data_IF_624264004191
#
_entry.id   IF_624264004191
#
_cell.length_a   1.000
_cell.length_b   1.000
_cell.length_c   1.000
_cell.angle_alpha   90.00
_cell.angle_beta   90.00
_cell.angle_gamma   90.00
#
_symmetry.space_group_name_H-M   'P 1'
#
loop_
_entity.id
_entity.type
_entity.pdbx_description
1 polymer ?
#
# COMPACT_ATOMS: atom_id res chain seq x y z
N UNK A 1 -21.88 -11.61 -18.95
CA UNK A 1 -20.32 -11.21 -18.25
C UNK A 1 -20.67 -9.47 -17.03
N UNK A 2 -20.37 -9.99 -16.30
CA UNK A 2 -20.40 -9.23 -15.30
C UNK A 2 -19.71 -8.50 -15.44
N UNK A 3 -20.14 -6.41 -15.31
CA UNK A 3 -18.68 -6.02 -15.66
C UNK A 3 -17.13 -5.95 -14.39
N UNK A 4 -16.55 -5.58 -15.48
CA UNK A 4 -14.89 -5.75 -15.00
C UNK A 4 -14.79 -7.04 -14.17
N UNK A 5 -15.12 -8.05 -14.68
CA UNK A 5 -15.18 -9.45 -15.49
C UNK A 5 -14.43 -10.28 -16.34
N UNK A 6 -13.24 -10.88 -16.39
CA UNK A 6 -12.48 -11.61 -16.89
C UNK A 6 -12.45 -12.66 -17.35
N UNK A 7 -12.97 -14.06 -18.01
CA UNK A 7 -13.18 -15.47 -17.89
C UNK A 7 -11.89 -15.78 -18.76
N UNK A 8 -11.60 -17.00 -18.21
CA UNK A 8 -10.59 -17.43 -19.29
C UNK A 8 -10.62 -19.17 -19.22
N UNK A 9 -10.71 -19.59 -20.79
CA UNK A 9 -10.80 -21.05 -20.45
C UNK A 9 -9.37 -21.69 -21.28
N UNK A 10 -8.51 -22.22 -20.53
CA UNK A 10 -7.45 -22.85 -21.07
C UNK A 10 -7.71 -24.13 -21.27
N UNK A 11 -7.49 -24.83 -22.51
CA UNK A 11 -7.59 -26.61 -23.05
C UNK A 11 -5.69 -26.44 -23.33
N UNK A 12 -5.62 -27.31 -22.23
CA UNK A 12 -4.15 -28.48 -22.92
C UNK A 12 -4.26 -29.51 -23.51
N UNK A 13 -3.49 -29.75 -24.58
CA UNK A 13 -3.87 -30.60 -25.56
C UNK A 13 -3.04 -31.94 -24.55
N UNK A 14 -2.85 -32.84 -25.53
CA UNK A 14 -2.02 -34.16 -24.75
C UNK A 14 -0.72 -33.40 -24.45
N UNK A 15 -0.04 -33.76 -22.88
CA UNK A 15 1.31 -33.56 -22.46
C UNK A 15 2.01 -34.91 -22.11
N UNK A 16 3.24 -34.88 -22.68
CA UNK A 16 4.09 -35.84 -22.45
C UNK A 16 4.60 -36.35 -21.31
N UNK A 17 3.46 -36.96 -20.40
CA UNK A 17 3.76 -37.09 -18.85
C UNK A 17 5.34 -38.03 -19.11
N UNK A 18 6.23 -38.23 -17.97
CA UNK A 18 7.43 -39.27 -17.81
C UNK A 18 5.98 -40.59 -17.51
N UNK A 19 5.46 -40.33 -16.36
CA UNK A 19 4.63 -41.51 -15.74
C UNK A 19 3.13 -40.73 -15.05
N UNK A 20 2.59 -42.16 -15.04
CA UNK A 20 0.82 -41.80 -14.28
C UNK A 20 0.49 -41.05 -12.62
N UNK A 21 2.12 -41.12 -11.86
CA UNK A 21 2.34 -40.51 -11.09
C UNK A 21 2.72 -39.15 -10.27
N UNK A 22 3.36 -38.44 -12.04
CA UNK A 22 3.16 -37.05 -13.03
C UNK A 22 1.87 -35.94 -12.79
N UNK A 23 2.28 -35.10 -12.27
CA UNK A 23 1.25 -33.65 -12.86
C UNK A 23 1.78 -32.31 -13.16
N UNK A 24 1.24 -31.91 -13.97
CA UNK A 24 1.52 -30.84 -14.80
C UNK A 24 1.29 -29.32 -13.96
N UNK A 25 2.14 -28.46 -13.76
CA UNK A 25 1.74 -27.52 -13.10
C UNK A 25 1.66 -26.06 -14.08
N UNK A 26 0.30 -25.71 -13.98
CA UNK A 26 0.09 -24.09 -15.02
C UNK A 26 0.46 -23.10 -13.97
N UNK A 27 1.34 -22.66 -14.33
CA UNK A 27 1.47 -21.73 -14.11
C UNK A 27 1.20 -20.37 -14.48
N UNK A 28 0.60 -19.06 -13.30
CA UNK A 28 -0.28 -18.28 -13.54
C UNK A 28 0.25 -16.73 -13.26
N UNK A 29 0.85 -15.77 -13.71
CA UNK A 29 1.06 -14.82 -12.94
C UNK A 29 -0.18 -13.87 -12.86
N UNK A 30 -0.33 -12.81 -12.28
CA UNK A 30 -1.46 -11.86 -11.67
C UNK A 30 -0.38 -10.93 -10.95
N UNK A 31 -0.46 -9.37 -11.85
CA UNK A 31 0.46 -8.59 -11.67
C UNK A 31 -0.56 -6.93 -11.53
N UNK A 32 -0.03 -5.96 -11.05
CA UNK A 32 -1.32 -4.60 -10.54
C UNK A 32 0.13 -3.57 -10.42
N UNK A 33 -0.32 -2.73 -10.94
CA UNK A 33 0.69 -1.58 -10.66
C UNK A 33 -0.02 -0.35 -11.00
N UNK A 34 0.46 0.69 -10.44
CA UNK A 34 -0.58 1.85 -10.25
C UNK A 34 0.95 2.86 -10.64
N UNK A 35 0.25 4.26 -11.23
CA UNK A 35 1.20 5.12 -11.17
C UNK A 35 1.20 6.35 -10.59
N UNK A 36 0.68 6.05 -8.78
CA UNK A 36 0.38 6.88 -8.32
C UNK A 36 1.51 6.59 -7.51
N UNK A 37 2.31 7.41 -6.93
CA UNK A 37 3.60 7.63 -5.62
C UNK A 37 3.11 7.87 -4.90
N UNK A 38 2.39 8.35 -4.27
CA UNK A 38 2.02 9.34 -2.76
C UNK A 38 0.97 8.48 -2.63
N UNK A 39 1.31 8.49 -0.86
CA UNK A 39 0.11 7.81 -0.46
C UNK A 39 -0.35 6.74 -0.83
N UNK A 40 0.11 5.56 -1.13
CA UNK A 40 -0.31 4.22 -1.72
C UNK A 40 0.70 3.15 -1.34
N UNK A 41 -0.51 2.58 -0.98
CA UNK A 41 -0.42 1.03 -0.03
C UNK A 41 -1.08 -0.57 -1.26
N UNK A 42 -0.07 -1.30 -0.91
CA UNK A 42 -0.42 -2.77 -1.69
C UNK A 42 -0.86 -4.04 -0.60
N UNK A 43 -1.67 -4.88 -0.69
CA UNK A 43 -2.05 -6.07 -0.07
C UNK A 43 -2.62 -6.92 -0.88
N UNK A 44 -1.84 -8.38 -0.29
CA UNK A 44 -1.93 -9.11 -0.77
C UNK A 44 -2.34 -10.53 0.02
N UNK A 45 -3.58 -11.27 -0.32
CA UNK A 45 -4.21 -12.59 0.09
C UNK A 45 -4.18 -13.88 -0.76
N UNK A 46 -4.48 -14.81 -0.01
CA UNK A 46 -4.43 -16.00 -0.79
C UNK A 46 -5.21 -17.09 0.32
N UNK A 47 -6.23 -17.27 -0.25
CA UNK A 47 -6.66 -18.70 0.80
C UNK A 47 -8.35 -19.67 0.11
N UNK A 48 -8.85 -20.12 0.85
CA UNK A 48 -10.24 -20.45 0.73
C UNK A 48 -11.29 -19.80 0.41
N UNK A 49 -12.04 -19.91 -0.17
CA UNK A 49 -13.41 -19.10 -0.69
C UNK A 49 -14.50 -19.44 0.22
N UNK A 50 -14.99 -19.06 0.52
CA UNK A 50 -15.98 -18.51 2.06
C UNK A 50 -17.86 -19.75 1.53
N UNK A 51 -17.52 -19.33 0.12
CA UNK A 51 -19.67 -19.75 -0.07
C UNK A 51 -19.63 -20.60 -0.24
N UNK A 52 -18.58 -22.05 0.04
CA UNK A 52 -19.14 -23.34 -0.27
C UNK A 52 -18.63 -24.22 -1.47
N UNK A 53 -18.00 -22.85 -2.54
CA UNK A 53 -17.65 -23.76 -3.97
C UNK A 53 -16.27 -23.89 -4.15
N UNK A 54 -15.81 -24.72 -2.92
CA UNK A 54 -14.51 -25.53 -2.95
C UNK A 54 -13.40 -24.96 -3.77
N UNK A 55 -12.92 -23.10 -3.83
CA UNK A 55 -12.46 -22.79 -4.47
C UNK A 55 -11.11 -22.31 -3.84
N UNK A 56 -10.08 -21.95 -4.63
CA UNK A 56 -9.10 -20.98 -4.00
C UNK A 56 -9.32 -19.15 -4.42
N UNK A 57 -8.57 -18.45 -3.79
CA UNK A 57 -8.57 -17.00 -4.35
C UNK A 57 -7.60 -16.71 -4.38
N UNK A 58 -7.17 -15.72 -4.88
CA UNK A 58 -5.92 -15.15 -5.37
C UNK A 58 -6.20 -13.45 -5.33
N UNK A 59 -6.51 -12.35 -3.94
CA UNK A 59 -6.65 -10.78 -4.34
C UNK A 59 -5.36 -10.15 -3.68
N UNK A 60 -4.98 -9.09 -4.94
CA UNK A 60 -3.99 -8.36 -5.14
C UNK A 60 -4.46 -6.83 -5.20
N UNK A 61 -4.26 -6.43 -4.53
CA UNK A 61 -5.18 -4.90 -4.21
C UNK A 61 -3.93 -4.41 -4.20
N UNK A 62 -4.41 -2.84 -4.73
CA UNK A 62 -3.26 -1.91 -4.95
C UNK A 62 -4.12 -0.33 -5.00
N UNK A 63 -3.68 0.19 -3.91
CA UNK A 63 -5.01 1.08 -3.05
C UNK A 63 -6.65 0.80 -3.03
N UNK A 64 -7.41 1.25 -3.65
CA UNK A 64 -9.14 0.85 -3.90
C UNK A 64 -9.11 -0.02 -4.68
N UNK A 65 -7.72 -0.80 -5.72
CA UNK A 65 -8.63 -1.42 -6.85
C UNK A 65 -8.14 -3.02 -6.43
N UNK A 66 -8.19 -3.92 -6.77
CA UNK A 66 -8.19 -4.96 -6.33
C UNK A 66 -8.63 -5.98 -7.60
N UNK A 67 -7.20 -6.92 -8.39
CA UNK A 67 -7.63 -8.30 -8.90
C UNK A 67 -7.63 -9.17 -7.62
N UNK A 68 -9.08 -9.62 -7.95
CA UNK A 68 -9.80 -10.84 -7.38
C UNK A 68 -9.53 -12.10 -8.40
N UNK A 69 -8.50 -13.37 -8.45
CA UNK A 69 -8.69 -14.41 -8.99
C UNK A 69 -9.14 -15.46 -8.36
N UNK A 70 -10.18 -15.91 -8.81
CA UNK A 70 -10.74 -17.63 -8.12
C UNK A 70 -10.46 -18.81 -8.93
N UNK A 71 -9.97 -19.85 -8.44
CA UNK A 71 -9.18 -21.07 -9.04
C UNK A 71 -10.22 -22.22 -8.40
N UNK A 72 -11.08 -22.81 -9.27
CA UNK A 72 -11.90 -24.06 -8.88
C UNK A 72 -10.93 -25.30 -8.80
N UNK A 73 -11.06 -25.88 -7.69
CA UNK A 73 -10.44 -27.04 -7.61
C UNK A 73 -10.77 -28.19 -8.37
N UNK A 74 -10.97 -27.96 -9.74
CA UNK A 74 -11.69 -29.23 -10.67
C UNK A 74 -11.72 -28.55 -11.82
N UNK A 75 -10.99 -29.81 -12.53
CA UNK A 75 -11.18 -29.56 -14.15
C UNK A 75 -11.67 -30.44 -15.07
N UNK A 76 -12.16 -30.46 -16.04
CA UNK A 76 -12.00 -31.40 -17.25
C UNK A 76 -11.23 -32.32 -17.69
N UNK A 77 -11.03 -33.49 -17.69
CA UNK A 77 -9.49 -33.86 -17.88
C UNK A 77 -9.70 -35.55 -18.23
N UNK A 78 -9.74 -35.77 -19.90
CA UNK A 78 -9.79 -36.98 -20.72
C UNK A 78 -11.60 -37.04 -20.64
N UNK A 79 -12.77 -35.61 -20.95
CA UNK A 79 -13.52 -36.08 -20.47
C UNK A 79 -14.82 -36.25 -19.05
N UNK A 80 -13.45 -36.18 -18.22
CA UNK A 80 -14.11 -36.24 -17.09
C UNK A 80 -13.88 -35.45 -15.99
N UNK A 81 -15.11 -35.36 -14.71
CA UNK A 81 -14.76 -34.18 -13.94
C UNK A 81 -13.38 -34.69 -13.12
N UNK A 82 -12.46 -34.10 -12.65
CA UNK A 82 -11.09 -34.67 -11.72
C UNK A 82 -10.79 -33.43 -11.02
N UNK A 83 -10.43 -33.74 -10.05
CA UNK A 83 -10.06 -32.66 -8.69
C UNK A 83 -8.63 -32.24 -9.27
N UNK A 84 -7.98 -30.62 -9.19
CA UNK A 84 -6.71 -29.89 -9.40
C UNK A 84 -6.92 -29.82 -8.07
N UNK A 85 -5.63 -29.05 -7.67
CA UNK A 85 -4.84 -28.56 -6.66
C UNK A 85 -4.28 -27.12 -7.55
N UNK A 86 -4.40 -25.99 -6.31
CA UNK A 86 -3.93 -24.50 -6.78
C UNK A 86 -3.17 -24.16 -5.16
N UNK A 87 -2.22 -24.19 -5.63
CA UNK A 87 -0.70 -23.80 -4.82
C UNK A 87 0.58 -22.49 -4.77
N UNK A 88 0.39 -21.46 -4.24
CA UNK A 88 1.13 -20.13 -3.99
C UNK A 88 2.42 -20.24 -4.32
N UNK A 89 2.74 -19.91 -5.36
CA UNK A 89 4.20 -20.04 -5.70
C UNK A 89 5.72 -19.79 -5.74
N UNK A 90 4.55 -18.23 -4.90
CA UNK A 90 5.12 -16.50 -4.75
C UNK A 90 6.53 -17.14 -3.19
N UNK A 91 6.69 -18.23 -2.56
CA UNK A 91 7.90 -17.99 -2.47
C UNK A 91 9.13 -18.44 -3.03
N UNK A 92 8.91 -19.16 -4.23
CA UNK A 92 9.89 -20.08 -5.60
C UNK A 92 9.93 -18.90 -6.58
N UNK A 93 9.13 -18.07 -6.49
CA UNK A 93 9.02 -16.95 -7.88
C UNK A 93 9.58 -15.58 -8.06
N UNK A 94 9.83 -15.38 -6.47
CA UNK A 94 10.48 -13.79 -6.20
C UNK A 94 9.60 -13.28 -6.61
N UNK A 95 8.27 -12.59 -6.29
CA UNK A 95 7.38 -11.90 -7.15
C UNK A 95 7.75 -10.18 -6.98
N UNK A 96 7.78 -9.55 -7.26
CA UNK A 96 7.90 -7.73 -7.61
C UNK A 96 6.51 -7.71 -6.31
N UNK A 97 7.67 -7.05 -4.87
CA UNK A 97 6.79 -6.33 -3.70
C UNK A 97 6.63 -4.92 -3.41
N UNK A 98 6.09 -4.34 -3.84
CA UNK A 98 5.93 -2.87 -3.50
C UNK A 98 4.58 -2.34 -3.31
N UNK A 99 4.21 -1.05 -2.89
CA UNK A 99 3.51 -0.38 -2.30
C UNK A 99 3.02 0.50 -3.76
N UNK A 100 3.62 0.40 -4.39
CA UNK A 100 2.19 0.70 -5.79
C UNK A 100 2.49 -0.81 -7.22
N UNK A 101 3.25 -1.53 -6.88
CA UNK A 101 3.18 -2.73 -7.63
C UNK A 101 3.59 -4.05 -7.12
N UNK A 102 2.85 -5.05 -7.33
CA UNK A 102 2.31 -6.30 -6.55
C UNK A 102 2.13 -7.35 -7.52
N UNK A 103 2.93 -8.45 -7.30
CA UNK A 103 2.88 -9.66 -8.55
C UNK A 103 2.83 -10.89 -7.53
N UNK A 104 1.85 -11.99 -8.32
CA UNK A 104 1.59 -13.02 -7.61
C UNK A 104 1.87 -14.39 -8.62
N UNK A 105 2.17 -15.24 -7.65
CA UNK A 105 2.30 -16.94 -9.21
C UNK A 105 0.96 -17.79 -7.92
N UNK A 106 0.19 -18.21 -9.04
CA UNK A 106 -0.69 -19.27 -8.71
C UNK A 106 -0.10 -20.63 -9.65
N UNK A 107 0.26 -21.84 -9.13
CA UNK A 107 0.95 -22.99 -9.57
C UNK A 107 -0.93 -23.63 -9.75
N UNK A 108 -1.16 -24.23 -10.82
CA UNK A 108 -2.46 -25.03 -11.11
C UNK A 108 -1.71 -26.19 -11.35
N UNK A 109 -1.78 -27.50 -10.48
CA UNK A 109 -1.94 -29.31 -10.48
C UNK A 109 -2.69 -29.94 -11.33
N UNK A 110 -2.67 -30.18 -11.79
CA UNK A 110 -3.09 -31.00 -12.93
C UNK A 110 -2.54 -32.51 -12.96
N UNK A 111 -3.54 -33.49 -12.85
CA UNK A 111 -3.05 -34.32 -12.80
C UNK A 111 -2.89 -35.62 -14.52
N UNK A 112 -2.02 -36.27 -14.33
CA UNK A 112 -2.14 -36.86 -15.48
C UNK A 112 -3.19 -37.19 -16.31
N UNK A 113 -2.92 -37.09 -17.62
CA UNK A 113 -3.74 -36.99 -18.86
C UNK A 113 -3.59 -37.83 -20.37
N UNK A 114 -4.39 -38.07 -21.00
CA UNK A 114 -3.85 -38.53 -22.26
C UNK A 114 -4.37 -38.14 -23.17
N UNK A 115 -5.17 -36.89 -23.44
CA UNK A 115 -6.16 -36.31 -24.78
C UNK A 115 -6.08 -34.89 -24.12
N UNK A 116 -6.45 -34.75 -23.34
CA UNK A 116 -6.78 -33.00 -22.85
C UNK A 116 -7.40 -32.98 -21.32
N UNK A 117 -6.76 -31.97 -20.90
CA UNK A 117 -7.48 -30.58 -19.73
C UNK A 117 -7.88 -29.28 -20.09
N UNK A 118 -8.84 -29.11 -19.53
CA UNK A 118 -9.26 -27.79 -19.78
C UNK A 118 -9.82 -27.16 -18.25
N UNK A 119 -9.43 -26.30 -18.07
CA UNK A 119 -9.62 -25.36 -16.58
C UNK A 119 -9.65 -24.04 -16.84
N UNK A 120 -10.54 -23.72 -15.68
CA UNK A 120 -11.29 -22.23 -15.92
C UNK A 120 -11.13 -21.48 -14.79
N UNK A 121 -9.98 -20.78 -14.48
CA UNK A 121 -10.21 -19.59 -13.49
C UNK A 121 -10.90 -18.47 -14.20
N UNK A 122 -11.48 -17.87 -13.02
CA UNK A 122 -12.16 -16.34 -13.50
C UNK A 122 -11.40 -15.56 -12.40
N UNK A 123 -11.64 -14.26 -13.19
CA UNK A 123 -10.69 -12.85 -12.42
C UNK A 123 -11.78 -11.89 -12.45
N UNK A 124 -11.82 -10.83 -11.77
CA UNK A 124 -12.38 -9.73 -11.29
C UNK A 124 -11.74 -8.51 -10.92
N UNK A 125 -11.71 -7.49 -11.51
CA UNK A 125 -11.21 -6.23 -11.10
C UNK A 125 -12.60 -5.60 -10.35
N UNK A 126 -12.09 -5.64 -8.73
CA UNK A 126 -13.20 -4.62 -7.50
C UNK A 126 -12.71 -3.64 -7.33
N UNK A 127 -13.49 -2.66 -6.99
CA UNK A 127 -13.65 -1.36 -6.20
C UNK A 127 -13.71 -1.56 -5.10
N UNK A 128 -12.75 -1.78 -3.77
CA UNK A 128 -12.85 -1.62 -2.37
C UNK A 128 -13.35 -0.56 -2.19
N UNK A 129 -14.03 -0.89 -0.90
CA UNK A 129 -14.40 0.30 0.11
C UNK A 129 -13.39 1.10 0.75
N UNK A 130 -12.12 0.22 1.24
CA UNK A 130 -10.64 0.55 1.62
C UNK A 130 -9.90 0.53 0.72
N UNK A 131 -8.42 1.38 1.19
CA UNK A 131 -7.99 1.35 0.81
C UNK A 131 -6.78 0.28 1.68
N UNK A 132 -5.82 -0.25 0.50
CA UNK A 132 -4.69 -1.39 0.95
C UNK A 132 -3.97 -0.75 2.00
N UNK A 133 -3.18 -1.66 3.15
CA UNK A 133 -2.82 -1.50 3.88
C UNK A 133 -1.37 -2.23 4.92
N UNK A 134 -0.99 -2.90 3.72
CA UNK A 134 -0.37 -3.92 4.30
C UNK A 134 1.25 -3.27 4.04
N UNK A 135 1.49 -2.90 2.68
CA UNK A 135 3.06 -2.60 2.27
C UNK A 135 2.07 -1.24 2.22
N UNK A 136 3.01 0.05 2.59
CA UNK A 136 2.81 1.37 1.83
C UNK A 136 4.05 2.34 1.69
N UNK A 137 4.03 3.13 0.70
CA UNK A 137 4.81 4.22 0.97
C UNK A 137 4.89 4.59 1.77
N UNK A 138 5.90 4.99 2.92
CA UNK A 138 6.85 5.95 3.86
C UNK A 138 5.86 7.52 3.17
N UNK A 139 4.44 7.97 4.31
CA UNK A 139 4.76 9.48 3.81
C UNK A 139 5.59 10.02 3.96
N UNK A 140 6.53 10.82 3.27
CA UNK A 140 7.56 11.58 3.58
C UNK A 140 7.76 12.29 4.41
N UNK A 141 8.35 11.99 5.43
CA UNK A 141 8.87 12.82 6.73
C UNK A 141 8.77 14.07 5.76
N UNK A 142 8.20 15.39 6.68
CA UNK A 142 9.03 16.74 6.58
C UNK A 142 9.95 17.27 5.25
N UNK A 143 9.71 17.45 4.16
CA UNK A 143 11.11 17.65 3.79
C UNK A 143 12.14 18.40 4.05
N UNK A 144 13.57 18.00 3.78
CA UNK A 144 14.63 19.15 4.69
C UNK A 144 14.54 20.38 4.55
N UNK A 145 13.69 20.84 3.18
CA UNK A 145 13.24 21.84 3.27
C UNK A 145 12.64 23.08 4.07
N UNK A 146 11.01 22.05 4.43
CA UNK A 146 10.02 22.17 4.96
C UNK A 146 10.47 22.38 6.98
N UNK A 147 11.75 21.23 7.08
CA UNK A 147 12.13 21.19 8.67
C UNK A 147 12.91 22.87 8.45
N UNK A 148 13.82 22.62 7.84
CA UNK A 148 14.24 24.08 7.74
C UNK A 148 14.43 25.41 8.15
N UNK A 149 13.01 25.91 7.14
CA UNK A 149 12.26 26.48 7.30
C UNK A 149 11.57 26.71 8.77
N UNK A 150 11.09 25.74 9.49
CA UNK A 150 10.39 25.64 10.47
C UNK A 150 10.95 26.33 11.32
N UNK A 151 12.41 25.83 11.44
CA UNK A 151 13.83 25.99 12.51
C UNK A 151 13.75 27.41 12.28
N UNK A 152 14.21 28.00 11.39
CA UNK A 152 14.51 29.13 10.83
C UNK A 152 13.35 30.46 11.49
N UNK A 153 11.94 29.79 11.08
CA UNK A 153 11.03 30.43 11.96
C UNK A 153 10.91 30.56 12.99
N UNK A 154 10.93 29.90 13.76
CA UNK A 154 11.16 29.50 15.13
C UNK A 154 12.41 30.53 16.15
N UNK A 155 13.81 30.43 15.54
CA UNK A 155 14.44 30.84 15.88
C UNK A 155 14.51 32.36 15.74
N UNK A 156 13.67 33.16 14.61
CA UNK A 156 13.82 33.99 14.48
C UNK A 156 12.57 35.19 15.26
N UNK A 157 12.09 34.27 15.52
CA UNK A 157 10.50 34.47 15.88
C UNK A 157 10.72 34.87 17.87
N UNK A 158 11.64 33.43 18.24
CA UNK A 158 12.34 34.12 19.42
C UNK A 158 12.96 35.11 19.46
N UNK A 159 13.94 35.55 18.70
CA UNK A 159 15.14 36.63 18.34
C UNK A 159 13.86 38.00 18.87
N UNK A 160 12.87 38.37 17.88
CA UNK A 160 11.99 39.15 17.62
C UNK A 160 11.45 39.56 19.08
N UNK A 161 11.29 37.90 20.46
CA UNK A 161 9.90 38.81 21.15
C UNK A 161 10.88 38.82 22.04
N UNK A 162 12.55 38.54 22.09
CA UNK A 162 13.09 38.49 23.42
C UNK A 162 14.04 39.62 23.21
N UNK A 163 13.91 40.50 21.94
CA UNK A 163 14.53 42.49 21.72
C UNK A 163 12.77 43.15 22.19
N UNK A 164 12.15 42.56 21.96
CA UNK A 164 11.01 43.12 22.03
C UNK A 164 10.35 43.41 23.41
N UNK A 165 10.62 42.52 24.48
CA UNK A 165 10.85 42.40 26.05
C UNK A 165 11.99 43.12 26.87
N UNK A 166 12.60 43.02 25.91
CA UNK A 166 14.82 43.99 26.14
C UNK A 166 14.14 45.40 26.29
N UNK A 167 13.72 45.66 25.20
CA UNK A 167 13.48 47.36 25.29
C UNK A 167 11.89 47.78 25.59
N UNK A 168 11.19 47.21 25.91
CA UNK A 168 10.06 47.26 26.57
C UNK A 168 10.74 47.53 28.46
N UNK A 169 11.26 46.84 28.53
CA UNK A 169 12.02 46.72 30.22
C UNK A 169 13.22 48.06 30.27
N UNK A 170 13.81 48.55 29.28
CA UNK A 170 14.93 49.53 29.20
C UNK A 170 14.08 50.81 29.40
N UNK A 171 12.84 51.03 28.00
CA UNK A 171 11.92 52.20 28.15
C UNK A 171 11.50 52.29 29.50
N UNK A 172 10.29 51.40 30.17
CA UNK A 172 9.83 51.42 31.48
C UNK A 172 10.97 52.06 32.62
N UNK A 173 12.44 51.32 32.80
CA UNK A 173 12.85 51.87 33.42
C UNK A 173 13.60 53.66 33.18
N UNK A 174 13.53 54.06 32.10
CA UNK A 174 13.76 55.19 31.44
C UNK A 174 13.14 56.12 32.33
N UNK A 175 11.94 55.89 31.67
CA UNK A 175 10.64 56.30 32.24
C UNK A 175 10.42 56.74 33.71
N UNK A 176 10.40 55.52 34.48
CA UNK A 176 10.75 55.62 35.88
C UNK A 176 11.53 56.71 36.56
N UNK A 177 13.22 56.66 35.96
CA UNK A 177 14.27 57.01 36.37
C UNK A 177 14.04 59.10 36.00
N UNK A 178 13.47 59.18 34.89
CA UNK A 178 12.93 60.46 34.55
C UNK A 178 11.81 60.85 35.46
N UNK A 179 11.02 60.28 35.85
CA UNK A 179 10.21 60.81 36.95
C UNK A 179 10.90 61.00 38.07
N UNK A 180 11.26 59.59 38.63
CA UNK A 180 12.19 60.33 39.53
C UNK A 180 13.10 61.30 39.78
N UNK A 181 13.75 61.97 38.82
CA UNK A 181 14.99 62.99 38.53
C UNK A 181 13.84 64.21 39.07
N UNK A 182 12.80 64.56 37.69
CA UNK A 182 12.05 65.32 38.00
C UNK A 182 10.94 65.77 39.22
N UNK A 183 10.41 64.29 40.33
CA UNK A 183 10.47 64.53 41.71
C UNK A 183 11.38 65.19 42.62
N UNK A 184 12.50 64.71 41.96
CA UNK A 184 13.64 65.41 43.16
C UNK A 184 13.98 66.70 42.63
N UNK A 185 14.00 67.06 41.50
CA UNK A 185 14.11 68.61 41.02
C UNK A 185 12.33 69.53 41.37
N UNK A 186 11.53 68.77 41.81
CA UNK A 186 10.08 69.78 42.09
C UNK A 186 10.37 70.21 43.78
N UNK A 187 11.06 69.03 44.54
CA UNK A 187 10.85 69.16 45.37
C UNK A 187 12.41 69.92 46.29
N UNK A 188 13.36 70.49 45.11
CA UNK A 188 14.45 71.28 45.67
C UNK A 188 13.80 72.79 45.37
N UNK A 189 12.60 73.32 44.32
CA UNK A 189 12.07 74.35 43.76
C UNK A 189 11.28 74.44 45.24
N UNK A 190 10.72 73.72 46.15
CA UNK A 190 9.67 74.43 47.07
C UNK A 190 9.93 74.62 48.38
N UNK A 191 11.53 74.59 48.28
CA UNK A 191 12.08 74.66 49.30
C UNK A 191 12.80 75.69 49.60
#
# INVERSE_FOLDING_TARGET
MNPSTLKYTIKISNYPFENSLNHLELIMSASMQSNTTDDICSAKEFGETTNGDNSNYLKIQVDNYSLYGRFIRRGIIDSTIRTISNILLDKDMNPITSSKSLQSYIGIQIPYYKESAIIDPDFSILIDSYKASSICSNKSKLSGAKLAGIIIGCVAFIAVITISIIYYILKKRNAKKFEKNIGQKMKQMYN
#
